data_IF_960523359730
#
_entry.id   IF_960523359730
#
_cell.length_a   1.000
_cell.length_b   1.000
_cell.length_c   1.000
_cell.angle_alpha   90.00
_cell.angle_beta   90.00
_cell.angle_gamma   90.00
#
_symmetry.space_group_name_H-M   'P 1'
#
loop_
_entity.id
_entity.type
_entity.pdbx_description
1 polymer ?
#
# COMPACT_ATOMS: atom_id res chain seq x y z
N UNK A 1 0.52 -6.83 -14.12
CA UNK A 1 -0.94 -6.82 -14.79
C UNK A 1 -2.28 -6.29 -13.68
N UNK A 2 -3.20 -5.34 -13.31
CA UNK A 2 -3.74 -4.71 -12.64
C UNK A 2 -5.37 -5.52 -12.78
N UNK A 3 -6.22 -6.84 -11.92
CA UNK A 3 -7.35 -7.26 -12.53
C UNK A 3 -8.12 -7.02 -11.11
N UNK A 4 -9.30 -6.59 -11.30
CA UNK A 4 -10.46 -6.24 -10.79
C UNK A 4 -11.46 -7.38 -10.31
N UNK A 5 -12.03 -7.78 -9.09
CA UNK A 5 -12.99 -8.72 -8.90
C UNK A 5 -13.99 -8.47 -8.10
N UNK A 6 -15.11 -7.86 -8.23
CA UNK A 6 -16.29 -7.68 -7.49
C UNK A 6 -17.01 -8.74 -6.90
N UNK A 7 -17.05 -9.11 -5.46
CA UNK A 7 -17.57 -10.35 -4.89
C UNK A 7 -18.93 -9.27 -3.78
N UNK A 8 -20.00 -9.54 -4.24
CA UNK A 8 -20.67 -8.50 -3.52
C UNK A 8 -20.65 -7.45 -3.26
N UNK A 9 -20.40 -7.07 -2.16
CA UNK A 9 -19.81 -5.58 -1.62
C UNK A 9 -18.16 -5.59 -1.28
N UNK A 10 -17.52 -6.73 -1.64
CA UNK A 10 -16.30 -6.37 -1.44
C UNK A 10 -15.52 -6.27 -2.86
N UNK A 11 -14.47 -5.38 -3.09
CA UNK A 11 -13.24 -5.45 -4.40
C UNK A 11 -12.39 -6.42 -4.44
N UNK A 12 -11.67 -6.97 -5.27
CA UNK A 12 -10.34 -7.32 -4.37
C UNK A 12 -9.45 -6.89 -6.56
N UNK A 13 -8.54 -6.34 -5.52
CA UNK A 13 -7.66 -5.68 -7.17
C UNK A 13 -6.12 -6.56 -6.59
N UNK A 14 -5.77 -7.08 -8.03
CA UNK A 14 -4.85 -7.90 -7.43
C UNK A 14 -3.23 -7.40 -8.32
N UNK A 15 -2.83 -7.17 -8.06
CA UNK A 15 -1.28 -6.53 -8.76
C UNK A 15 -0.57 -8.05 -9.06
N UNK A 16 -0.97 -8.43 -10.10
CA UNK A 16 0.30 -9.70 -10.76
C UNK A 16 1.39 -9.16 -11.52
N UNK A 17 3.12 -8.91 -11.02
CA UNK A 17 3.93 -8.78 -12.24
C UNK A 17 4.32 -10.11 -12.86
N UNK A 18 4.63 -9.79 -14.43
CA UNK A 18 5.22 -11.04 -14.89
C UNK A 18 5.72 -11.57 -13.90
N UNK A 19 6.46 -13.12 -14.31
CA UNK A 19 7.41 -14.13 -13.50
C UNK A 19 8.69 -13.40 -13.22
N UNK A 20 9.19 -13.55 -11.96
CA UNK A 20 10.65 -13.13 -11.89
C UNK A 20 10.44 -11.24 -11.96
N UNK A 21 9.35 -10.55 -12.10
CA UNK A 21 9.44 -9.06 -11.89
C UNK A 21 8.69 -8.40 -11.01
N UNK A 22 9.04 -7.49 -10.33
CA UNK A 22 8.28 -6.43 -9.32
C UNK A 22 7.30 -6.13 -10.38
N UNK A 23 5.95 -5.81 -9.32
CA UNK A 23 5.39 -4.42 -9.70
C UNK A 23 5.67 -3.03 -9.36
N UNK A 24 5.88 -2.50 -10.43
CA UNK A 24 6.37 -1.27 -10.48
C UNK A 24 5.40 -0.15 -10.41
N UNK A 25 5.54 0.84 -9.52
CA UNK A 25 4.66 1.95 -8.90
C UNK A 25 5.17 3.25 -10.28
N UNK A 26 4.92 3.13 -11.94
CA UNK A 26 5.55 3.86 -12.55
C UNK A 26 4.16 4.87 -12.97
N UNK A 27 4.49 5.67 -13.66
CA UNK A 27 3.46 6.77 -14.37
C UNK A 27 2.04 5.56 -14.65
N UNK A 28 2.25 4.93 -15.84
CA UNK A 28 1.14 3.92 -16.00
C UNK A 28 0.67 3.10 -15.18
N UNK A 29 1.14 2.76 -14.03
CA UNK A 29 0.70 1.53 -13.20
C UNK A 29 -0.27 2.61 -12.18
N UNK A 30 0.22 3.55 -11.99
CA UNK A 30 -0.29 4.22 -10.98
C UNK A 30 -1.70 5.33 -11.80
N UNK A 31 -1.34 4.91 -12.96
CA UNK A 31 -2.91 5.82 -13.75
C UNK A 31 -3.72 5.07 -13.45
N UNK A 32 -3.40 3.31 -13.93
CA UNK A 32 -4.08 1.98 -14.05
C UNK A 32 -4.79 2.00 -12.46
N UNK A 33 -3.91 2.11 -11.24
CA UNK A 33 -4.73 1.78 -10.20
C UNK A 33 -5.54 3.11 -9.88
N UNK A 34 -5.77 4.54 -10.07
CA UNK A 34 -6.20 5.56 -9.93
C UNK A 34 -7.55 4.84 -10.33
N UNK A 35 -7.53 4.64 -11.50
CA UNK A 35 -8.72 3.85 -12.32
C UNK A 35 -9.60 3.29 -11.89
N UNK A 36 -8.87 2.21 -11.35
CA UNK A 36 -9.37 0.82 -10.88
C UNK A 36 -9.97 1.58 -9.60
N UNK A 37 -9.71 2.14 -8.49
CA UNK A 37 -10.45 2.48 -7.47
C UNK A 37 -11.34 3.58 -7.63
N UNK A 38 -10.85 4.47 -8.51
CA UNK A 38 -12.38 5.07 -8.88
C UNK A 38 -13.65 4.38 -9.23
N UNK A 39 -13.59 3.59 -9.97
CA UNK A 39 -14.28 2.49 -11.18
C UNK A 39 -14.69 1.54 -9.45
N UNK A 40 -14.40 1.18 -8.81
CA UNK A 40 -14.41 0.63 -6.96
C UNK A 40 -15.65 1.61 -6.12
N UNK A 41 -14.98 2.90 -6.03
CA UNK A 41 -15.65 4.50 -5.48
C UNK A 41 -17.20 4.27 -5.96
N UNK A 42 -17.51 4.38 -7.09
CA UNK A 42 -18.85 3.92 -7.46
C UNK A 42 -19.44 2.62 -7.40
N UNK A 43 -18.95 1.70 -7.04
CA UNK A 43 -19.75 0.57 -6.95
C UNK A 43 -20.25 0.15 -5.91
N UNK A 44 -21.16 -1.18 -5.51
CA UNK A 44 -21.51 -0.92 -4.09
C UNK A 44 -20.28 -1.32 -2.87
N UNK A 45 -19.43 -1.61 -3.58
CA UNK A 45 -17.87 -2.38 -2.30
C UNK A 45 -17.92 -1.25 -1.66
N UNK A 46 -18.11 -1.83 -0.47
CA UNK A 46 -17.55 -1.16 1.00
C UNK A 46 -16.21 -1.74 1.48
N UNK A 47 -16.04 -2.70 0.80
CA UNK A 47 -14.22 -2.79 1.14
C UNK A 47 -13.44 -3.44 0.02
N UNK A 48 -12.19 -2.89 0.12
CA UNK A 48 -11.25 -3.22 -0.71
C UNK A 48 -10.01 -4.07 -0.51
N UNK A 49 -9.80 -5.28 -0.95
CA UNK A 49 -8.72 -6.32 -0.74
C UNK A 49 -7.63 -6.00 -2.08
N UNK A 50 -6.58 -4.83 -1.96
CA UNK A 50 -5.54 -4.80 -2.89
C UNK A 50 -4.54 -6.31 -2.29
N UNK A 51 -4.54 -6.78 -3.31
CA UNK A 51 -3.16 -8.33 -3.11
C UNK A 51 -2.24 -7.98 -4.19
N UNK A 52 -0.88 -8.55 -3.29
CA UNK A 52 0.45 -8.67 -4.10
C UNK A 52 -0.03 -10.13 -5.37
N UNK A 53 0.98 -10.52 -6.09
CA UNK A 53 0.82 -11.52 -6.68
C UNK A 53 2.64 -11.78 -6.92
N UNK A 54 2.72 -12.99 -7.41
CA UNK A 54 3.90 -13.68 -7.89
C UNK A 54 5.30 -13.26 -6.49
N UNK A 55 5.27 -13.26 -5.73
CA UNK A 55 5.86 -12.78 -4.42
C UNK A 55 6.23 -11.32 -4.76
N UNK A 56 5.28 -10.42 -5.32
CA UNK A 56 5.66 -8.85 -5.11
C UNK A 56 4.21 -8.07 -4.69
N UNK A 57 4.05 -7.36 -4.14
CA UNK A 57 3.12 -6.36 -3.53
C UNK A 57 3.32 -4.90 -4.56
N UNK A 58 3.79 -4.57 -3.91
CA UNK A 58 4.60 -3.43 -4.49
C UNK A 58 5.90 -2.68 -4.76
N UNK A 59 6.61 -2.73 -5.78
CA UNK A 59 8.21 -1.34 -5.16
C UNK A 59 7.47 -0.54 -5.43
N UNK A 60 8.59 0.78 -5.63
CA UNK A 60 8.98 1.64 -5.98
C UNK A 60 9.02 2.03 -7.76
N UNK A 61 8.85 3.00 -8.54
CA UNK A 61 9.67 3.23 -9.69
C UNK A 61 10.36 3.01 -9.94
N UNK A 62 11.39 2.47 -11.31
CA UNK A 62 12.25 1.98 -12.07
C UNK A 62 13.45 3.23 -11.68
N UNK A 63 14.05 2.33 -11.12
CA UNK A 63 15.35 3.74 -10.94
C UNK A 63 15.92 4.26 -12.40
N UNK A 64 16.44 3.27 -13.26
CA UNK A 64 16.90 3.56 -14.18
C UNK A 64 16.38 5.31 -15.08
N UNK A 65 15.08 4.83 -15.19
CA UNK A 65 14.28 5.62 -15.78
C UNK A 65 13.84 7.25 -14.86
N UNK A 66 13.97 6.97 -13.10
CA UNK A 66 14.12 8.29 -12.46
C UNK A 66 15.61 9.16 -12.48
N UNK A 67 16.62 8.53 -12.64
CA UNK A 67 17.39 9.34 -13.02
C UNK A 67 17.66 10.04 -14.19
N UNK A 68 16.88 9.96 -15.08
CA UNK A 68 16.62 10.64 -16.54
C UNK A 68 15.30 11.63 -16.01
N UNK A 69 14.70 11.98 -15.08
CA UNK A 69 14.07 13.21 -14.74
C UNK A 69 14.52 14.22 -13.80
N UNK A 70 14.14 15.54 -15.13
CA UNK A 70 14.39 16.30 -13.95
C UNK A 70 13.93 16.90 -13.01
N UNK A 71 13.93 18.34 -12.55
CA UNK A 71 12.92 18.54 -11.41
C UNK A 71 11.81 18.72 -11.54
N UNK A 72 10.97 19.09 -12.82
CA UNK A 72 9.77 19.40 -12.45
C UNK A 72 8.81 17.62 -13.36
N UNK A 73 9.76 17.12 -13.75
CA UNK A 73 8.99 15.52 -14.26
C UNK A 73 8.93 14.63 -12.85
N UNK A 74 9.87 14.91 -11.95
CA UNK A 74 10.59 14.46 -10.78
C UNK A 74 9.53 14.79 -9.84
N UNK A 75 8.76 15.98 -9.59
CA UNK A 75 7.58 16.72 -9.00
C UNK A 75 6.22 16.25 -9.46
N UNK A 76 6.12 15.83 -10.78
CA UNK A 76 4.92 15.58 -11.68
C UNK A 76 4.50 14.76 -11.27
N UNK A 77 5.54 13.37 -11.05
CA UNK A 77 5.46 12.02 -10.98
C UNK A 77 5.22 11.52 -9.22
N UNK A 78 5.76 12.62 -8.34
CA UNK A 78 5.53 12.62 -7.23
C UNK A 78 4.16 13.25 -6.38
N UNK A 79 3.68 14.16 -7.31
CA UNK A 79 2.78 14.78 -7.12
C UNK A 79 1.52 13.83 -7.72
N UNK A 80 1.40 12.28 -9.04
CA UNK A 80 0.68 11.87 -9.41
C UNK A 80 0.89 10.32 -8.26
N UNK A 81 1.88 10.22 -7.33
CA UNK A 81 1.98 9.14 -6.13
C UNK A 81 1.05 9.72 -5.35
N UNK A 82 1.10 10.51 -4.60
CA UNK A 82 0.39 11.63 -3.56
C UNK A 82 -1.18 11.50 -3.91
N UNK A 83 -1.36 11.48 -5.60
CA UNK A 83 -3.38 12.13 -5.81
C UNK A 83 -3.59 10.70 -5.72
N UNK A 84 -3.02 9.30 -5.78
CA UNK A 84 -3.42 8.15 -5.62
C UNK A 84 -3.45 7.65 -4.07
N UNK A 85 -3.08 7.95 -3.31
CA UNK A 85 -2.55 7.74 -1.75
C UNK A 85 -3.69 8.73 -1.72
N UNK A 86 -4.10 10.06 -1.51
CA UNK A 86 -5.06 10.59 -1.09
C UNK A 86 -6.34 10.12 -1.35
N UNK A 87 -6.37 9.95 -2.74
CA UNK A 87 -7.79 8.88 -3.18
C UNK A 87 -7.89 7.92 -2.01
N UNK A 88 -6.58 6.71 -2.03
CA UNK A 88 -6.97 5.91 -0.92
C UNK A 88 -7.42 5.55 0.69
N UNK A 89 -6.92 7.25 0.62
CA UNK A 89 -7.75 7.55 2.49
C UNK A 89 -8.70 8.48 1.74
N UNK A 90 -9.24 9.13 1.39
CA UNK A 90 -10.42 9.87 1.53
C UNK A 90 -11.64 9.35 0.79
N UNK A 91 -11.47 7.91 -0.19
CA UNK A 91 -12.48 6.97 -0.48
C UNK A 91 -13.43 6.37 0.44
N UNK A 92 -15.00 6.27 0.37
CA UNK A 92 -15.43 5.59 1.49
C UNK A 92 -15.31 3.87 1.70
N UNK A 93 -14.49 3.33 0.86
CA UNK A 93 -13.90 2.25 1.00
C UNK A 93 -13.28 1.90 2.41
N UNK A 94 -13.27 0.63 3.12
CA UNK A 94 -11.78 0.82 3.81
C UNK A 94 -11.14 -0.44 2.91
N UNK A 95 -9.97 -0.64 3.43
CA UNK A 95 -8.66 -1.01 2.10
C UNK A 95 -7.86 -1.96 2.98
N UNK A 96 -7.62 -3.13 2.84
CA UNK A 96 -6.72 -3.83 2.91
C UNK A 96 -5.55 -3.96 2.37
N UNK A 97 -4.69 -3.90 2.31
CA UNK A 97 -3.47 -4.25 1.63
C UNK A 97 -3.27 -5.53 2.45
N UNK A 98 -2.74 -6.80 1.60
CA UNK A 98 -2.46 -8.33 1.44
C UNK A 98 -1.28 -7.99 0.87
N UNK A 99 0.02 -8.25 1.38
CA UNK A 99 1.23 -7.88 1.16
C UNK A 99 2.30 -9.05 1.31
N UNK A 100 2.28 -9.88 0.00
CA UNK A 100 3.05 -11.27 0.24
C UNK A 100 4.42 -11.39 -0.37
N UNK A 101 5.81 -11.58 -0.29
CA UNK A 101 6.71 -11.01 -0.91
C UNK A 101 7.15 -9.49 -0.48
N UNK A 102 7.41 -8.98 -2.38
CA UNK A 102 8.60 -7.84 -1.39
C UNK A 102 7.51 -6.28 -1.60
N UNK A 103 8.05 -5.89 -0.82
CA UNK A 103 6.86 -4.42 -0.60
C UNK A 103 8.23 -3.20 -0.40
N UNK A 104 8.54 -2.34 -0.96
CA UNK A 104 9.55 -1.58 -1.18
C UNK A 104 9.42 -0.10 -1.30
N UNK A 105 10.23 0.92 -0.97
CA UNK A 105 10.02 2.12 -1.37
C UNK A 105 8.44 2.21 -1.41
N UNK A 106 8.45 3.66 -2.91
CA UNK A 106 6.52 3.07 -3.30
C UNK A 106 6.11 2.34 -2.83
N UNK A 107 6.22 1.02 -2.73
CA UNK A 107 5.43 0.47 -2.09
C UNK A 107 4.72 -0.24 -1.32
N UNK A 108 5.80 0.82 -0.20
CA UNK A 108 5.53 1.02 1.42
C UNK A 108 4.77 2.28 1.40
N UNK A 109 4.87 3.19 0.86
CA UNK A 109 3.98 4.68 0.60
C UNK A 109 2.81 3.86 0.28
N UNK A 110 2.62 3.06 -0.54
CA UNK A 110 1.00 2.34 -1.39
C UNK A 110 0.72 1.84 0.09
N UNK A 111 1.43 0.26 0.77
CA UNK A 111 0.92 -0.32 2.24
C UNK A 111 0.67 0.97 2.88
N UNK A 112 1.17 1.92 3.29
CA UNK A 112 1.03 2.81 4.03
C UNK A 112 -0.09 3.56 4.03
N UNK A 113 -1.13 3.89 2.96
CA UNK A 113 -2.24 4.00 2.46
C UNK A 113 -3.32 3.50 2.37
N UNK A 114 -2.60 2.30 2.99
CA UNK A 114 -4.26 1.25 3.67
C UNK A 114 -4.37 1.14 4.60
N UNK A 115 -5.58 1.13 4.54
CA UNK A 115 -6.55 0.90 6.35
C UNK A 115 -6.00 -0.14 7.16
N UNK A 116 -5.36 -1.36 6.68
CA UNK A 116 -4.95 -2.17 7.10
C UNK A 116 -3.57 -3.00 5.97
N UNK A 117 -2.65 -3.67 6.87
CA UNK A 117 -1.82 -4.23 6.53
C UNK A 117 -1.31 -5.27 7.06
N UNK A 118 -1.68 -6.64 6.34
CA UNK A 118 -1.83 -8.07 6.56
C UNK A 118 -0.35 -8.60 5.65
N UNK A 119 0.59 -9.16 6.37
CA UNK A 119 1.51 -9.57 5.68
C UNK A 119 1.75 -11.26 5.57
N UNK A 120 2.61 -11.73 5.09
CA UNK A 120 2.80 -13.20 5.33
C UNK A 120 4.46 -12.93 6.08
N UNK A 121 4.73 -14.45 6.70
CA UNK A 121 6.13 -14.24 7.37
C UNK A 121 7.55 -14.45 6.67
N UNK A 122 7.03 -14.36 5.73
CA UNK A 122 8.17 -13.99 4.61
C UNK A 122 8.25 -12.89 3.83
N UNK A 123 7.61 -11.73 3.88
CA UNK A 123 7.44 -10.78 3.27
C UNK A 123 8.57 -9.58 3.89
N UNK A 124 8.95 -9.36 2.80
CA UNK A 124 10.18 -8.15 2.89
C UNK A 124 10.16 -6.44 2.29
N UNK A 125 10.24 -5.79 3.63
CA UNK A 125 10.26 -4.68 3.12
C UNK A 125 11.28 -3.51 3.64
N UNK A 126 11.29 -2.83 2.68
CA UNK A 126 12.70 -1.94 2.78
C UNK A 126 12.18 -0.13 1.89
N UNK A 127 12.78 1.00 2.66
CA UNK A 127 12.43 2.38 1.88
C UNK A 127 14.41 2.36 1.87
N UNK A 128 14.87 1.96 0.81
CA UNK A 128 16.26 2.22 0.27
C UNK A 128 16.78 3.56 0.04
N UNK A 129 15.60 4.32 0.28
CA UNK A 129 16.05 5.97 -0.08
C UNK A 129 17.49 6.62 0.32
N UNK A 130 18.27 6.38 2.06
CA UNK A 130 19.11 6.98 2.05
C UNK A 130 20.21 6.21 1.57
N UNK A 131 20.15 4.57 1.52
CA UNK A 131 20.67 3.88 0.85
C UNK A 131 21.32 4.27 -0.67
N UNK A 132 20.39 5.16 -1.51
CA UNK A 132 20.57 5.29 -2.50
C UNK A 132 21.13 6.30 -2.79
N UNK A 133 20.81 7.46 -2.15
CA UNK A 133 20.93 8.97 -2.06
C UNK A 133 19.42 9.70 -2.37
N UNK A 134 18.79 9.08 -2.33
CA UNK A 134 17.24 10.00 -2.45
C UNK A 134 16.33 10.04 -2.28
N UNK A 135 15.84 10.74 -1.85
CA UNK A 135 14.39 10.79 -1.10
C UNK A 135 13.14 10.79 -1.74
N UNK A 136 12.25 10.43 -1.20
CA UNK A 136 10.85 9.76 -1.88
C UNK A 136 9.88 10.92 -1.81
N UNK A 137 9.48 11.13 -3.38
CA UNK A 137 8.30 12.10 -3.53
C UNK A 137 7.19 11.95 -3.13
N UNK A 138 6.85 10.66 -2.69
CA UNK A 138 5.75 10.19 -2.79
C UNK A 138 4.40 10.05 -1.46
N UNK A 139 5.24 11.15 -0.20
CA UNK A 139 4.76 11.04 1.40
C UNK A 139 5.10 10.00 2.22
N UNK A 140 5.54 8.85 1.77
CA UNK A 140 6.00 7.99 3.16
C UNK A 140 6.87 8.23 4.04
N UNK A 141 7.82 9.37 3.56
CA UNK A 141 8.39 10.10 5.39
C UNK A 141 7.68 11.06 6.03
N UNK A 142 5.99 10.45 5.47
CA UNK A 142 5.56 11.43 6.48
C UNK A 142 4.44 10.56 6.95
N UNK A 143 3.60 9.90 5.96
CA UNK A 143 3.02 8.89 6.65
C UNK A 143 3.22 7.88 7.40
N UNK A 144 4.19 7.18 7.32
CA UNK A 144 4.64 5.99 7.86
C UNK A 144 5.19 6.46 9.23
N UNK A 145 5.75 7.59 9.65
CA UNK A 145 6.20 7.63 11.09
C UNK A 145 5.13 8.09 11.92
N UNK A 146 3.70 8.29 11.19
CA UNK A 146 2.47 8.31 12.14
C UNK A 146 1.43 6.77 12.28
N UNK A 147 2.08 6.00 11.31
CA UNK A 147 1.78 4.65 11.41
C UNK A 147 2.95 4.13 12.66
N UNK A 148 4.31 3.80 12.41
CA UNK A 148 4.90 3.38 12.65
C UNK A 148 5.39 3.93 14.50
N UNK A 149 6.12 3.12 15.62
CA UNK A 149 6.74 4.01 16.86
C UNK A 149 7.73 4.40 15.60
N UNK A 150 8.23 6.09 16.65
CA UNK A 150 9.33 6.71 16.22
C UNK A 150 10.54 6.08 16.42
N UNK A 151 11.18 5.74 17.20
CA UNK A 151 12.24 4.78 16.73
C UNK A 151 12.66 3.69 15.47
N UNK A 152 11.70 2.81 15.49
CA UNK A 152 11.54 1.84 14.60
C UNK A 152 11.48 2.41 13.10
N UNK A 153 10.81 3.65 12.86
CA UNK A 153 10.50 4.46 11.99
C UNK A 153 11.84 4.92 11.64
N UNK A 154 12.88 5.83 12.66
CA UNK A 154 13.83 6.43 12.09
C UNK A 154 14.94 5.79 12.20
N UNK A 155 14.73 3.89 12.52
CA UNK A 155 15.74 2.76 12.15
C UNK A 155 15.50 2.45 10.58
N UNK A 156 14.40 2.32 10.38
CA UNK A 156 13.82 2.17 8.98
C UNK A 156 14.18 2.88 7.72
N UNK A 157 14.28 4.21 7.89
CA UNK A 157 14.06 5.42 7.07
C UNK A 157 15.84 5.35 6.97
N UNK A 158 16.28 5.48 8.19
CA UNK A 158 17.92 5.68 8.25
C UNK A 158 19.07 5.20 7.75
N UNK A 159 18.67 3.46 8.19
CA UNK A 159 19.83 2.43 7.44
C UNK A 159 19.54 2.43 6.28
N UNK A 160 17.74 1.94 6.00
CA UNK A 160 17.37 2.27 4.46
C UNK A 160 17.69 0.10 4.61
N UNK A 161 17.68 -0.41 5.36
CA UNK A 161 18.10 -2.00 5.44
C UNK A 161 16.62 -2.70 5.35
N UNK A 162 16.57 -3.81 4.63
CA UNK A 162 15.64 -4.78 4.50
C UNK A 162 15.22 -4.92 6.10
N UNK A 163 13.95 -5.14 6.20
CA UNK A 163 12.92 -5.09 7.36
C UNK A 163 12.22 -6.61 7.11
N UNK A 164 12.47 -7.83 8.20
CA UNK A 164 11.33 -8.83 7.99
C UNK A 164 9.69 -8.74 8.78
N UNK A 165 8.83 -8.98 8.38
CA UNK A 165 7.21 -8.90 8.36
C UNK A 165 7.82 -8.83 10.11
N UNK A 166 7.88 -9.69 11.09
CA UNK A 166 8.36 -9.24 12.17
C UNK A 166 9.02 -8.22 13.06
N UNK A 167 9.94 -7.40 12.45
CA UNK A 167 10.13 -6.27 12.63
C UNK A 167 9.12 -5.46 12.44
N UNK A 168 8.55 -5.28 10.65
CA UNK A 168 7.12 -4.22 10.87
C UNK A 168 6.30 -4.57 11.29
N UNK A 169 5.89 -5.53 12.28
CA UNK A 169 5.23 -5.63 13.43
C UNK A 169 5.47 -5.60 14.46
N UNK A 170 6.70 -5.76 15.31
CA UNK A 170 6.74 -4.81 16.20
C UNK A 170 6.97 -3.35 16.01
N UNK A 171 8.05 -2.72 15.19
CA UNK A 171 7.42 -1.50 14.66
C UNK A 171 6.22 -1.07 14.47
N UNK A 172 5.24 -1.66 14.58
CA UNK A 172 3.62 -0.86 14.51
C UNK A 172 3.00 -1.01 12.74
N UNK A 173 4.20 -0.85 12.23
CA UNK A 173 3.43 -1.14 10.57
C UNK A 173 2.70 -1.74 10.43
N UNK A 174 2.59 -3.63 10.53
CA UNK A 174 1.74 -4.61 10.12
C UNK A 174 0.55 -4.69 11.58
N UNK A 175 -0.37 -4.88 10.85
CA UNK A 175 -1.75 -5.18 11.58
C UNK A 175 -1.35 -6.52 12.27
N UNK A 176 -1.39 -7.60 11.29
CA UNK A 176 -0.92 -9.04 11.62
C UNK A 176 -0.13 -9.62 10.28
N UNK A 177 0.51 -10.83 10.92
CA UNK A 177 1.47 -11.44 9.97
C UNK A 177 1.27 -13.03 9.80
N UNK A 178 1.01 -13.33 8.61
CA UNK A 178 0.93 -15.01 8.47
C UNK A 178 1.39 -15.82 8.23
N UNK A 179 1.04 -17.26 8.62
CA UNK A 179 2.41 -18.28 7.93
C UNK A 179 2.65 -18.30 6.51
N UNK A 180 1.04 -18.24 5.90
CA UNK A 180 0.96 -18.29 4.40
C UNK A 180 -0.18 -17.41 3.62
N UNK A 181 0.06 -17.25 2.44
CA UNK A 181 -0.77 -16.53 1.92
C UNK A 181 -2.13 -17.06 1.99
N UNK A 182 -1.88 -18.14 1.73
CA UNK A 182 -3.80 -18.40 2.24
C UNK A 182 -4.37 -18.47 3.84
N UNK A 183 -3.72 -18.75 4.66
CA UNK A 183 -3.95 -18.25 6.02
C UNK A 183 -4.40 -16.48 5.83
N UNK A 184 -3.89 -16.03 5.43
CA UNK A 184 -4.36 -14.14 5.19
C UNK A 184 -4.74 -13.97 4.63
N UNK A 185 -5.50 -14.86 3.29
CA UNK A 185 -6.47 -14.74 2.56
C UNK A 185 -8.22 -15.28 3.17
N UNK A 186 -7.78 -15.89 3.98
CA UNK A 186 -8.31 -16.71 4.76
C UNK A 186 -9.07 -15.40 6.09
N UNK A 187 -8.25 -15.14 6.47
CA UNK A 187 -8.31 -14.24 7.40
C UNK A 187 -8.99 -12.70 7.05
N UNK A 188 -8.21 -12.08 6.06
CA UNK A 188 -8.59 -11.31 5.13
C UNK A 188 -10.45 -11.33 4.81
N UNK A 189 -10.70 -12.20 4.27
CA UNK A 189 -11.88 -12.09 3.96
C UNK A 189 -13.07 -12.35 5.67
N UNK A 190 -12.69 -12.88 5.82
CA UNK A 190 -13.29 -12.98 7.17
C UNK A 190 -13.50 -10.94 7.88
N UNK A 191 -12.34 -10.65 8.20
CA UNK A 191 -12.16 -9.19 8.36
C UNK A 191 -12.91 -8.31 7.64
N UNK A 192 -12.77 -8.48 6.11
CA UNK A 192 -13.91 -8.07 5.11
C UNK A 192 -15.29 -7.92 5.82
N UNK A 193 -15.65 -9.61 5.85
CA UNK A 193 -16.87 -9.38 6.00
C UNK A 193 -17.62 -9.09 7.12
N UNK A 194 -16.70 -9.04 8.20
CA UNK A 194 -17.17 -7.93 9.09
C UNK A 194 -17.33 -6.82 9.35
N UNK A 195 -16.29 -5.87 8.27
CA UNK A 195 -16.68 -4.38 8.21
C UNK A 195 -17.67 -4.55 6.74
N UNK A 196 -17.75 -5.02 5.68
CA UNK A 196 -19.19 -5.14 4.85
C UNK A 196 -19.98 -4.96 5.51
N UNK A 197 -20.23 -5.49 6.67
CA UNK A 197 -22.00 -5.65 7.37
C UNK A 197 -22.12 -4.48 7.95
N UNK A 198 -21.13 -3.15 7.80
CA UNK A 198 -21.65 -2.47 8.32
C UNK A 198 -22.10 -1.25 7.21
N UNK A 199 -22.37 -0.43 7.93
CA UNK A 199 -23.06 0.92 7.21
C UNK A 199 -21.90 1.65 6.45
N UNK A 200 -22.19 1.71 5.24
CA UNK A 200 -20.96 2.60 4.01
C UNK A 200 -20.67 3.66 4.77
N UNK A 201 -21.77 5.01 4.95
CA UNK A 201 -21.59 6.04 5.00
C UNK A 201 -20.63 6.46 6.58
N UNK A 202 -21.25 5.84 7.57
CA UNK A 202 -20.53 5.43 8.94
C UNK A 202 -19.21 5.10 8.93
N UNK A 203 -18.43 3.62 7.90
CA UNK A 203 -17.23 3.53 7.76
C UNK A 203 -16.57 4.75 7.14
N UNK A 204 -17.18 4.84 5.63
CA UNK A 204 -16.30 6.50 5.53
C UNK A 204 -15.89 7.52 6.07
N UNK A 205 -17.06 8.22 7.43
CA UNK A 205 -17.09 8.54 8.14
C UNK A 205 -15.48 8.42 9.47
N UNK A 206 -15.92 7.43 9.87
CA UNK A 206 -14.84 6.47 10.49
C UNK A 206 -13.44 6.63 9.65
N UNK A 207 -13.33 6.47 8.40
CA UNK A 207 -11.81 5.83 8.00
C UNK A 207 -11.53 7.51 8.01
N UNK A 208 -12.48 9.36 7.22
CA UNK A 208 -12.07 10.01 7.38
C UNK A 208 -11.43 10.71 9.03
N UNK A 209 -11.82 10.39 9.63
CA UNK A 209 -11.46 10.52 11.19
C UNK A 209 -10.22 10.18 11.58
N UNK A 210 -10.11 8.86 11.35
CA UNK A 210 -9.01 8.58 11.77
C UNK A 210 -7.89 8.83 10.71
N UNK A 211 -7.66 9.30 9.69
CA UNK A 211 -6.81 9.84 8.75
C UNK A 211 -7.12 11.56 9.02
N UNK A 212 -7.80 11.96 9.48
CA UNK A 212 -7.73 13.82 9.41
C UNK A 212 -7.10 13.83 10.98
N UNK A 213 -6.86 13.45 11.81
CA UNK A 213 -5.63 13.85 13.13
C UNK A 213 -4.55 13.36 12.82
N UNK A 214 -4.06 14.44 11.94
CA UNK A 214 -2.81 15.50 11.90
C UNK A 214 -2.94 16.85 11.96
N UNK A 215 -3.35 17.45 12.64
CA UNK A 215 -3.57 18.87 12.53
C UNK A 215 -2.14 19.36 12.83
#
# INVERSE_FOLDING_TARGET
MISLTLKDVTAIVRLTPPEGRFTLLDAPTIKKIIRTLKEVSESPAKVIRIQGGSGCFAVGADLKTMYGYDGFTAKGFSMLGNSLFNLMRTMPQVITGEIDGYCMGGGMDFAAACDFRLATAESVFAHPGTKLGIITGFGGTQAIPRIMKPAASAEFFCTGEMFRSEEMKRGGFLTEIFPSAADMDSYAAHLCAKIAAKDRELLSRMKRGLFHKGL
#
